data_IF_023411349227
#
_entry.id   IF_023411349227
#
_cell.length_a   1.000
_cell.length_b   1.000
_cell.length_c   1.000
_cell.angle_alpha   90.00
_cell.angle_beta   90.00
_cell.angle_gamma   90.00
#
_symmetry.space_group_name_H-M   'P 1'
#
loop_
_entity.id
_entity.type
_entity.pdbx_description
1 polymer ?
#
# COMPACT_ATOMS: atom_id res chain seq x y z
N UNK A 1 17.72 5.93 -9.09
CA UNK A 1 17.06 5.07 -8.23
C UNK A 1 16.32 6.06 -7.46
N UNK A 2 14.99 6.78 -7.05
CA UNK A 2 14.70 7.27 -6.40
C UNK A 2 13.76 6.67 -5.52
N UNK A 3 13.25 7.31 -4.14
CA UNK A 3 12.61 6.10 -3.39
C UNK A 3 11.96 7.30 -2.37
N UNK A 4 10.24 6.85 -2.07
CA UNK A 4 9.40 7.84 -2.24
C UNK A 4 8.20 6.69 -1.26
N UNK A 5 7.49 7.52 -0.46
CA UNK A 5 6.29 6.58 0.62
C UNK A 5 4.96 7.11 1.05
N UNK A 6 4.19 6.98 1.50
CA UNK A 6 3.39 7.48 1.73
C UNK A 6 2.94 8.82 2.73
N UNK A 7 1.99 9.32 2.86
CA UNK A 7 1.80 10.36 4.04
C UNK A 7 2.84 11.83 3.79
N UNK A 8 3.78 11.54 2.20
CA UNK A 8 4.49 12.51 1.97
C UNK A 8 4.01 14.38 2.19
N UNK A 9 2.51 14.64 1.35
CA UNK A 9 2.40 15.35 0.86
C UNK A 9 2.17 16.66 2.23
N UNK A 10 2.84 17.70 1.92
CA UNK A 10 2.77 18.90 3.04
C UNK A 10 1.25 19.67 2.96
N UNK A 11 0.19 19.28 1.98
CA UNK A 11 -0.76 19.80 1.88
C UNK A 11 -2.32 19.60 3.07
N UNK A 12 -1.74 18.11 2.81
CA UNK A 12 -3.01 17.30 3.59
C UNK A 12 -2.00 16.93 5.13
N UNK A 13 -1.22 16.52 5.57
CA UNK A 13 -0.55 16.12 6.61
C UNK A 13 -1.22 16.78 7.67
N UNK A 14 -1.39 17.90 7.96
CA UNK A 14 -1.55 18.75 8.99
C UNK A 14 -2.92 18.13 9.41
N UNK A 15 -3.87 18.29 8.53
CA UNK A 15 -5.42 17.45 8.15
C UNK A 15 -5.83 16.24 8.70
N UNK A 16 -4.78 15.89 8.22
CA UNK A 16 -4.65 14.01 8.53
C UNK A 16 -4.40 13.47 9.75
N UNK A 17 -3.45 14.68 10.61
CA UNK A 17 -2.70 14.42 11.37
C UNK A 17 -3.87 14.81 12.81
N UNK A 18 -4.87 15.86 12.61
CA UNK A 18 -5.86 16.26 12.90
C UNK A 18 -6.55 15.91 13.43
N UNK A 19 -7.61 15.22 12.30
CA UNK A 19 -8.50 14.11 11.83
C UNK A 19 -8.15 12.84 12.94
N UNK A 20 -7.04 12.20 12.82
CA UNK A 20 -6.63 11.24 13.54
C UNK A 20 -6.54 11.39 14.46
N UNK A 21 -6.36 12.59 15.44
CA UNK A 21 -5.59 12.72 16.70
C UNK A 21 -7.47 12.83 17.40
N UNK A 22 -8.29 13.33 16.51
CA UNK A 22 -9.82 14.24 17.29
C UNK A 22 -10.62 12.87 16.68
N UNK A 23 -10.11 11.21 16.18
CA UNK A 23 -10.51 10.94 15.59
C UNK A 23 -12.27 10.93 14.66
N UNK A 24 -12.40 12.09 14.42
CA UNK A 24 -13.00 12.57 13.52
C UNK A 24 -13.49 12.40 12.17
N UNK A 25 -12.07 11.20 11.24
CA UNK A 25 -12.18 10.93 9.99
C UNK A 25 -12.85 9.92 9.70
N UNK A 26 -14.28 10.06 8.60
CA UNK A 26 -15.15 9.38 8.25
C UNK A 26 -14.42 8.39 7.15
N UNK A 27 -14.42 6.89 6.61
CA UNK A 27 -13.93 5.94 5.67
C UNK A 27 -13.63 6.79 4.73
N UNK A 28 -14.87 7.49 3.98
CA UNK A 28 -15.03 8.69 3.10
C UNK A 28 -14.23 9.51 3.27
N UNK A 29 -14.14 10.38 4.12
CA UNK A 29 -13.34 11.44 4.20
C UNK A 29 -11.63 11.12 4.42
N UNK A 30 -11.13 9.93 4.53
CA UNK A 30 -9.87 9.18 4.87
C UNK A 30 -9.56 8.91 3.59
N UNK A 31 -10.40 8.62 3.08
CA UNK A 31 -9.90 8.11 1.11
C UNK A 31 -9.66 9.21 0.67
N UNK A 32 -10.59 10.49 0.37
CA UNK A 32 -10.71 11.27 0.05
C UNK A 32 -8.90 12.56 0.05
N UNK A 33 -8.43 12.05 1.99
CA UNK A 33 -7.25 13.10 1.96
C UNK A 33 -5.88 11.92 1.73
N UNK A 34 -6.64 10.27 1.54
CA UNK A 34 -5.59 9.78 0.99
C UNK A 34 -5.52 9.75 -0.31
N UNK A 35 -6.20 9.93 -1.37
CA UNK A 35 -6.12 10.50 -2.73
C UNK A 35 -5.67 11.57 -2.97
N UNK A 36 -5.32 12.84 -2.17
CA UNK A 36 -4.95 14.07 -2.40
C UNK A 36 -3.82 13.91 -1.81
N UNK A 37 -3.05 13.28 -1.12
CA UNK A 37 -1.34 12.85 -0.23
C UNK A 37 -1.03 12.25 -1.69
N UNK A 38 -1.62 11.43 -2.35
CA UNK A 38 -1.04 10.13 -3.63
C UNK A 38 -1.22 10.91 -4.89
N UNK A 39 -2.11 12.03 -4.52
CA UNK A 39 -2.09 12.84 -6.66
C UNK A 39 -0.89 13.94 -6.27
N UNK A 40 -0.79 14.73 -5.02
CA UNK A 40 0.45 15.61 -5.26
C UNK A 40 1.65 14.52 -5.16
N UNK A 41 1.72 13.44 -4.16
CA UNK A 41 3.10 12.60 -4.13
C UNK A 41 3.29 11.86 -6.06
N UNK A 42 2.32 11.58 -7.00
CA UNK A 42 2.12 11.29 -8.08
C UNK A 42 3.05 12.63 -8.87
N UNK A 43 2.67 13.57 -8.71
CA UNK A 43 2.90 15.00 -9.72
C UNK A 43 4.39 15.19 -9.47
N UNK A 44 4.59 15.22 -7.89
CA UNK A 44 5.70 15.85 -7.59
C UNK A 44 6.93 14.89 -7.26
N UNK A 45 6.55 13.22 -6.72
CA UNK A 45 7.96 13.20 -6.53
C UNK A 45 7.97 11.20 -7.34
N UNK A 46 6.88 11.11 -7.67
CA UNK A 46 6.68 10.14 -9.07
C UNK A 46 7.34 10.38 -10.12
N UNK A 47 6.74 10.87 -10.61
CA UNK A 47 6.18 11.25 -12.09
C UNK A 47 7.71 12.18 -12.99
N UNK A 48 8.20 12.74 -11.96
CA UNK A 48 9.21 13.78 -12.29
C UNK A 48 10.59 12.69 -12.52
N UNK A 49 10.72 12.07 -11.30
CA UNK A 49 11.88 11.30 -12.15
C UNK A 49 11.70 9.67 -13.03
N UNK A 50 10.63 9.73 -12.89
CA UNK A 50 10.46 8.85 -14.10
C UNK A 50 10.32 9.48 -15.77
N UNK A 51 10.13 10.44 -15.83
CA UNK A 51 10.45 11.31 -16.76
C UNK A 51 12.34 11.61 -17.19
N UNK A 52 12.57 11.26 -15.72
CA UNK A 52 14.16 11.24 -16.45
C UNK A 52 14.92 10.23 -16.16
N UNK A 53 14.25 9.17 -16.44
CA UNK A 53 14.47 7.63 -16.77
C UNK A 53 15.27 7.03 -15.39
N UNK A 54 14.58 7.25 -14.26
CA UNK A 54 15.33 6.98 -13.08
C UNK A 54 14.56 5.74 -13.11
N UNK A 55 14.42 4.68 -12.26
CA UNK A 55 13.85 3.67 -11.29
C UNK A 55 13.32 4.48 -10.04
N UNK A 56 12.07 4.21 -9.97
CA UNK A 56 10.97 4.70 -8.58
C UNK A 56 10.71 3.48 -8.15
N UNK A 57 11.01 3.39 -6.59
CA UNK A 57 10.71 2.84 -5.91
C UNK A 57 9.74 3.30 -4.52
N UNK A 58 8.36 2.79 -5.03
CA UNK A 58 7.47 3.26 -4.19
C UNK A 58 7.14 2.39 -2.76
N UNK A 59 7.77 3.13 -1.84
CA UNK A 59 6.76 2.24 -0.56
C UNK A 59 5.33 2.67 -0.33
N UNK A 60 4.34 1.15 -0.78
CA UNK A 60 3.04 1.85 -0.71
C UNK A 60 2.78 2.45 -2.12
N UNK A 61 1.76 1.68 -2.73
CA UNK A 61 1.38 2.67 -3.84
C UNK A 61 -0.46 2.20 -3.23
N UNK A 62 -1.27 2.71 -4.40
CA UNK A 62 -2.68 2.73 -4.67
C UNK A 62 -3.23 1.21 -4.03
N UNK A 63 -2.54 0.45 -4.41
CA UNK A 63 -3.12 -0.87 -4.11
C UNK A 63 -3.14 -0.42 -2.11
N UNK A 64 -2.50 -0.10 -1.41
CA UNK A 64 -3.03 -0.06 -0.34
C UNK A 64 -3.78 0.43 -0.09
N UNK A 65 -4.20 1.69 -0.85
CA UNK A 65 -5.61 2.58 -0.28
C UNK A 65 -6.88 1.45 -0.91
N UNK A 66 -6.67 0.67 -1.65
CA UNK A 66 -7.55 -0.12 -2.59
C UNK A 66 -7.53 -1.28 -1.08
N UNK A 67 -7.07 -1.73 -0.80
CA UNK A 67 -7.30 -2.71 0.52
C UNK A 67 -7.64 -2.20 1.94
N UNK A 68 -7.27 -1.01 2.43
CA UNK A 68 -7.79 -0.25 3.78
C UNK A 68 -9.24 0.20 3.15
N UNK A 69 -9.10 0.81 2.33
CA UNK A 69 -10.44 1.54 2.12
C UNK A 69 -11.76 0.74 1.83
N UNK A 70 -11.64 -0.45 1.21
CA UNK A 70 -12.37 -1.39 0.88
C UNK A 70 -12.79 -2.26 2.18
N UNK A 71 -11.83 -2.11 3.06
CA UNK A 71 -12.14 -3.06 4.33
C UNK A 71 -12.74 -1.94 5.36
N UNK A 72 -12.81 -0.68 5.05
CA UNK A 72 -13.16 0.54 5.96
C UNK A 72 -14.92 0.06 5.44
N UNK A 73 -15.03 -0.30 4.37
CA UNK A 73 -16.65 -0.42 3.80
C UNK A 73 -16.86 0.65 2.86
N UNK A 74 -15.78 0.96 2.22
CA UNK A 74 -15.92 2.12 0.90
C UNK A 74 -16.01 1.04 -0.13
N UNK A 75 -17.02 1.71 -1.18
CA UNK A 75 -17.03 0.97 -2.07
C UNK A 75 -15.70 0.48 -3.21
N UNK A 76 -15.51 -0.54 -3.40
CA UNK A 76 -13.84 -1.11 -3.96
C UNK A 76 -13.88 -0.33 -5.18
N UNK A 77 -15.19 -0.25 -6.36
CA UNK A 77 -15.11 0.08 -7.61
C UNK A 77 -14.51 2.02 -7.37
N UNK A 78 -15.61 2.69 -6.47
CA UNK A 78 -15.44 3.74 -6.41
C UNK A 78 -14.07 4.34 -6.25
N UNK A 79 -13.22 3.41 -5.30
CA UNK A 79 -11.86 3.41 -4.92
C UNK A 79 -11.05 3.45 -6.01
N UNK A 80 -10.94 2.44 -7.20
CA UNK A 80 -10.15 2.37 -7.83
C UNK A 80 -10.76 3.25 -8.49
N UNK A 81 -11.66 3.83 -9.13
CA UNK A 81 -11.67 5.08 -10.05
C UNK A 81 -11.20 6.76 -9.80
N UNK A 82 -11.48 6.61 -8.03
CA UNK A 82 -10.89 7.97 -7.31
C UNK A 82 -8.90 7.91 -7.85
N UNK A 83 -8.38 6.63 -7.77
CA UNK A 83 -7.19 6.12 -8.12
C UNK A 83 -6.89 6.93 -9.77
N UNK A 84 -8.65 6.66 -10.68
CA UNK A 84 -7.55 6.36 -11.81
C UNK A 84 -6.69 6.96 -12.95
N UNK A 85 -6.32 7.95 -11.87
CA UNK A 85 -4.98 8.92 -12.92
C UNK A 85 -3.85 8.43 -12.36
N UNK A 86 -3.90 7.52 -11.55
CA UNK A 86 -2.51 6.90 -11.21
C UNK A 86 -1.86 6.13 -12.23
N UNK A 87 -0.61 6.48 -12.31
CA UNK A 87 0.31 5.65 -13.04
C UNK A 87 0.69 3.92 -13.35
N UNK A 88 -0.17 3.39 -13.69
CA UNK A 88 0.36 2.02 -13.19
C UNK A 88 1.83 1.69 -12.91
N UNK A 89 2.31 0.63 -12.26
CA UNK A 89 3.67 0.21 -11.69
C UNK A 89 4.04 -0.81 -12.80
N UNK A 90 5.17 -0.52 -13.27
CA UNK A 90 6.00 -1.85 -14.27
C UNK A 90 5.70 -3.33 -13.45
N UNK A 91 6.11 -3.09 -12.13
CA UNK A 91 6.06 -4.13 -10.64
C UNK A 91 5.61 -4.22 -9.59
N UNK A 92 4.85 -4.56 -9.66
CA UNK A 92 3.95 -4.50 -7.89
C UNK A 92 4.15 -5.54 -6.92
N UNK A 93 5.01 -5.23 -6.00
CA UNK A 93 4.89 -6.65 -4.94
C UNK A 93 4.76 -6.47 -3.95
N UNK A 94 3.68 -7.45 -3.04
CA UNK A 94 3.01 -7.85 -2.50
C UNK A 94 4.10 -8.35 -1.05
N UNK A 95 4.12 -8.28 0.12
CA UNK A 95 4.82 -8.82 1.01
C UNK A 95 3.75 -9.19 1.66
N UNK A 96 3.33 -10.41 2.11
CA UNK A 96 2.61 -11.34 2.18
C UNK A 96 3.03 -11.91 3.46
N UNK A 97 2.25 -11.43 5.16
CA UNK A 97 2.36 -11.50 6.23
C UNK A 97 1.01 -11.97 7.00
N UNK A 98 1.01 -13.73 7.54
CA UNK A 98 -0.02 -13.75 8.43
C UNK A 98 -0.42 -12.99 9.45
N UNK A 99 -1.80 -13.05 9.66
CA UNK A 99 -1.63 -11.68 11.08
C UNK A 99 -1.13 -11.94 12.20
N UNK A 100 -1.09 -13.45 12.31
CA UNK A 100 -0.63 -14.29 13.58
C UNK A 100 0.78 -13.68 13.97
N UNK A 101 1.80 -13.79 13.01
CA UNK A 101 3.02 -13.39 13.11
C UNK A 101 3.18 -12.19 12.85
N UNK A 102 1.90 -11.22 12.20
CA UNK A 102 1.86 -9.95 12.16
C UNK A 102 1.91 -9.26 13.72
N UNK A 103 1.18 -9.55 14.11
CA UNK A 103 0.62 -9.65 15.89
C UNK A 103 1.84 -9.92 16.82
N UNK A 104 2.28 -11.26 16.60
CA UNK A 104 3.15 -11.50 16.96
C UNK A 104 4.66 -10.71 17.29
N UNK A 105 5.30 -10.00 15.93
CA UNK A 105 6.17 -9.09 15.75
C UNK A 105 5.54 -7.68 16.33
N UNK A 106 4.90 -7.13 16.26
CA UNK A 106 4.05 -6.11 16.90
C UNK A 106 4.79 -6.20 18.47
N UNK A 107 4.03 -6.95 19.10
CA UNK A 107 4.15 -7.14 20.52
C UNK A 107 5.48 -7.32 20.95
N UNK A 108 5.86 -8.36 20.36
CA UNK A 108 7.29 -8.68 20.80
C UNK A 108 8.29 -7.74 20.65
N UNK A 109 8.21 -6.77 19.65
CA UNK A 109 8.80 -5.33 19.50
C UNK A 109 8.28 -4.03 20.17
N UNK A 110 7.39 -4.33 21.48
CA UNK A 110 6.34 -3.29 22.03
C UNK A 110 5.81 -2.30 21.33
N UNK A 111 5.59 -2.04 20.15
CA UNK A 111 5.52 -1.93 19.06
C UNK A 111 3.80 -1.06 19.97
N UNK A 112 3.32 0.34 19.89
CA UNK A 112 2.10 0.80 19.86
C UNK A 112 1.42 0.54 19.05
N UNK A 113 -0.07 -0.60 19.40
CA UNK A 113 -1.05 -0.17 18.26
C UNK A 113 -1.57 1.21 18.18
N UNK A 114 -2.03 1.55 17.15
CA UNK A 114 -2.83 2.68 16.70
C UNK A 114 -3.99 3.02 16.19
N UNK A 115 -4.83 3.24 16.49
CA UNK A 115 -5.94 3.45 16.97
C UNK A 115 -7.10 3.14 14.96
N UNK A 116 -6.39 3.98 14.47
CA UNK A 116 -6.67 3.82 13.01
C UNK A 116 -5.96 2.17 12.07
N UNK A 117 -5.12 2.14 12.46
CA UNK A 117 -4.31 0.99 12.09
C UNK A 117 -5.26 -0.27 12.41
N UNK A 118 -5.41 -0.06 13.84
CA UNK A 118 -6.50 -1.33 14.67
C UNK A 118 -7.85 -1.29 14.31
N UNK A 119 -7.93 -0.75 13.12
CA UNK A 119 -9.37 -0.72 13.31
C UNK A 119 -10.96 0.04 14.11
N UNK A 120 -10.69 1.00 14.95
CA UNK A 120 -11.23 0.94 16.11
C UNK A 120 -12.15 2.22 15.50
N UNK A 121 -11.91 2.43 14.83
CA UNK A 121 -12.86 3.51 13.87
C UNK A 121 -13.95 2.99 13.85
N UNK A 122 -14.19 1.73 13.32
CA UNK A 122 -15.10 0.64 12.87
C UNK A 122 -15.69 0.03 14.05
N UNK A 123 -15.33 -0.06 14.99
CA UNK A 123 -16.12 -0.29 16.06
C UNK A 123 -16.42 -1.72 15.97
N UNK A 124 -15.15 -2.46 15.27
CA UNK A 124 -14.90 -3.88 15.55
C UNK A 124 -15.23 -4.65 16.96
N UNK A 125 -14.15 -4.22 17.65
CA UNK A 125 -14.27 -5.00 19.06
C UNK A 125 -13.33 -3.83 19.63
N UNK A 126 -14.47 -3.65 21.57
CA UNK A 126 -13.55 -3.18 22.35
C UNK A 126 -11.82 -3.11 22.44
N UNK A 127 -11.47 -4.51 22.15
CA UNK A 127 -10.35 -4.38 22.63
C UNK A 127 -9.25 -4.50 21.49
N UNK A 128 -8.62 -3.23 21.51
CA UNK A 128 -7.49 -3.04 20.50
C UNK A 128 -6.82 -4.05 19.50
N UNK A 129 -6.15 -5.25 20.49
CA UNK A 129 -5.87 -6.19 19.54
C UNK A 129 -7.01 -6.70 18.97
N UNK A 130 -8.11 -7.64 19.21
CA UNK A 130 -8.76 -8.25 19.09
C UNK A 130 -9.11 -7.13 17.28
N UNK A 131 -9.99 -6.34 17.72
CA UNK A 131 -9.89 -5.22 16.59
C UNK A 131 -8.98 -5.12 15.47
N UNK A 132 -7.99 -4.92 16.13
CA UNK A 132 -6.80 -4.97 14.96
C UNK A 132 -6.59 -6.43 14.28
N UNK A 133 -7.19 -7.90 14.87
CA UNK A 133 -6.94 -8.92 14.01
C UNK A 133 -8.63 -9.19 12.76
N UNK A 134 -9.29 -8.44 13.56
CA UNK A 134 -10.52 -8.18 12.59
C UNK A 134 -10.50 -7.67 11.21
N UNK A 135 -9.76 -6.37 11.57
CA UNK A 135 -9.81 -5.71 10.58
C UNK A 135 -8.63 -5.66 9.79
N UNK A 136 -7.37 -6.18 9.89
CA UNK A 136 -6.50 -6.96 9.39
C UNK A 136 -6.39 -7.73 8.12
N UNK A 137 -7.46 -9.04 8.73
CA UNK A 137 -7.76 -9.77 8.22
C UNK A 137 -8.89 -9.44 7.33
N UNK A 138 -9.34 -8.37 7.42
CA UNK A 138 -10.77 -7.71 6.04
C UNK A 138 -9.19 -7.47 4.94
N UNK A 139 -8.25 -6.64 5.17
CA UNK A 139 -7.05 -5.81 4.93
C UNK A 139 -6.73 -7.21 3.70
N UNK A 140 -6.21 -8.06 4.45
CA UNK A 140 -5.72 -9.47 4.06
C UNK A 140 -6.37 -10.08 2.80
N UNK A 141 -7.74 -10.24 3.23
CA UNK A 141 -8.78 -10.48 2.21
C UNK A 141 -8.50 -9.80 0.84
N UNK A 142 -8.84 -8.23 0.99
CA UNK A 142 -9.11 -7.55 0.12
C UNK A 142 -7.34 -7.30 -0.94
N UNK A 143 -6.21 -7.58 -0.37
CA UNK A 143 -5.12 -8.22 -0.33
C UNK A 143 -4.55 -9.00 -1.27
N UNK A 144 -5.46 -9.99 -1.09
CA UNK A 144 -5.49 -11.32 -1.89
C UNK A 144 -6.65 -11.04 -3.25
N UNK A 145 -7.64 -10.41 -3.09
CA UNK A 145 -8.31 -10.04 -4.39
C UNK A 145 -7.68 -8.74 -5.49
N UNK A 146 -6.72 -8.17 -4.92
CA UNK A 146 -5.84 -7.14 -5.59
C UNK A 146 -5.01 -7.61 -6.21
N UNK A 147 -4.32 -8.60 -5.35
CA UNK A 147 -3.65 -9.78 -6.13
C UNK A 147 -3.57 -10.51 -7.46
N UNK A 148 -5.04 -11.17 -7.53
CA UNK A 148 -5.46 -11.95 -8.72
C UNK A 148 -5.83 -10.75 -9.92
N UNK A 149 -6.66 -9.61 -9.46
CA UNK A 149 -7.07 -8.39 -10.34
C UNK A 149 -5.91 -7.45 -10.67
N UNK A 150 -4.68 -8.19 -10.31
CA UNK A 150 -3.22 -6.36 -10.72
C UNK A 150 -2.39 -7.38 -11.29
N UNK A 151 -2.69 -8.42 -10.76
CA UNK A 151 -0.88 -9.56 -10.79
C UNK A 151 0.23 -9.00 -9.88
N UNK A 152 -0.16 -8.73 -9.16
CA UNK A 152 1.06 -8.68 -7.88
C UNK A 152 1.93 -9.96 -8.09
N UNK A 153 3.28 -9.58 -7.73
CA UNK A 153 4.37 -10.74 -7.34
C UNK A 153 3.87 -10.55 -5.61
N UNK A 154 3.95 -11.93 -5.76
CA UNK A 154 3.62 -12.13 -4.07
C UNK A 154 5.39 -12.62 -3.62
N UNK A 155 5.52 -11.82 -2.15
CA UNK A 155 6.56 -12.21 -1.58
C UNK A 155 6.13 -12.78 -0.31
N UNK A 156 6.53 -14.38 0.28
CA UNK A 156 6.21 -14.58 1.85
C UNK A 156 7.17 -14.01 2.70
N UNK A 157 6.41 -13.03 3.67
CA UNK A 157 6.99 -12.24 4.69
C UNK A 157 6.71 -13.21 5.94
N UNK A 158 6.79 -14.12 5.91
CA UNK A 158 6.55 -15.02 7.18
C UNK A 158 8.10 -15.00 7.56
N UNK A 159 9.09 -15.32 6.72
CA UNK A 159 10.24 -15.65 7.16
C UNK A 159 11.25 -14.19 7.98
N UNK A 160 12.82 -14.73 7.22
CA UNK A 160 13.59 -13.74 7.83
C UNK A 160 14.05 -12.62 6.57
N UNK A 161 14.28 -11.27 7.38
CA UNK A 161 14.20 -10.23 6.26
C UNK A 161 15.09 -10.36 4.92
N UNK A 162 16.09 -11.33 5.26
CA UNK A 162 17.23 -11.93 4.57
C UNK A 162 16.84 -12.66 3.30
N UNK A 163 15.67 -14.01 3.76
CA UNK A 163 15.02 -14.37 2.45
C UNK A 163 14.29 -13.78 1.62
N UNK A 164 13.25 -12.37 2.73
CA UNK A 164 12.80 -11.82 1.48
C UNK A 164 13.73 -10.67 0.81
N UNK A 165 14.32 -10.20 1.37
CA UNK A 165 15.08 -9.43 0.51
C UNK A 165 15.89 -9.61 -0.73
N UNK A 166 16.31 -10.97 -0.54
CA UNK A 166 16.66 -12.60 -1.78
C UNK A 166 15.48 -12.80 -2.72
N UNK A 167 14.45 -13.06 -2.60
CA UNK A 167 13.50 -12.94 -3.24
C UNK A 167 12.67 -11.68 -3.75
N UNK A 168 12.66 -10.41 -3.15
CA UNK A 168 12.29 -9.37 -3.68
C UNK A 168 13.37 -9.06 -5.16
N UNK A 169 14.84 -9.24 -4.53
CA UNK A 169 16.38 -8.82 -5.44
C UNK A 169 15.90 -9.18 -6.85
N UNK A 170 15.65 -10.88 -6.51
CA UNK A 170 15.26 -11.86 -7.51
C UNK A 170 14.24 -11.33 -8.80
N UNK A 171 13.24 -11.42 -8.08
CA UNK A 171 11.73 -10.71 -8.45
C UNK A 171 12.15 -9.41 -9.65
N UNK A 172 12.89 -8.35 -8.90
CA UNK A 172 13.17 -7.03 -9.66
C UNK A 172 14.28 -7.62 -10.96
N UNK A 173 15.49 -8.39 -10.43
CA UNK A 173 16.94 -8.63 -11.47
C UNK A 173 15.79 -9.19 -12.64
N UNK A 174 14.99 -10.39 -12.39
CA UNK A 174 13.97 -10.73 -13.62
C UNK A 174 13.27 -10.24 -14.27
N UNK A 175 12.84 -9.18 -14.09
CA UNK A 175 12.14 -8.21 -14.72
C UNK A 175 12.59 -7.18 -15.78
N UNK A 176 13.72 -6.59 -14.67
CA UNK A 176 15.07 -5.68 -15.51
C UNK A 176 15.66 -6.27 -16.79
N UNK A 177 15.53 -7.81 -17.16
CA UNK A 177 16.60 -8.69 -17.60
C UNK A 177 15.30 -8.91 -18.87
N UNK A 178 14.29 -8.92 -18.28
CA UNK A 178 13.26 -9.15 -19.19
C UNK A 178 12.96 -7.84 -20.29
N UNK A 179 13.07 -7.14 -19.09
CA UNK A 179 12.53 -5.64 -20.34
C UNK A 179 13.98 -4.99 -21.29
N UNK A 180 14.81 -5.80 -20.47
CA UNK A 180 16.22 -5.54 -21.59
C UNK A 180 16.36 -6.62 -22.60
N UNK A 181 15.37 -7.27 -22.94
CA UNK A 181 15.54 -8.15 -24.06
C UNK A 181 15.43 -7.85 -25.20
N UNK A 182 15.67 -8.08 -26.74
CA UNK A 182 15.15 -7.54 -27.96
C UNK A 182 13.31 -6.87 -28.06
N UNK A 183 13.19 -5.44 -27.94
CA UNK A 183 12.01 -5.10 -28.25
C UNK A 183 11.61 -5.91 -29.58
N UNK A 184 10.46 -6.64 -29.81
CA UNK A 184 10.08 -6.90 -31.47
C UNK A 184 9.46 -5.69 -32.02
N UNK A 185 10.60 -5.38 -32.95
CA UNK A 185 9.94 -4.13 -34.09
C UNK A 185 8.67 -3.88 -34.11
N UNK A 186 7.83 -3.38 -33.85
CA UNK A 186 6.52 -2.81 -34.43
C UNK A 186 6.42 -3.09 -35.66
N UNK A 187 5.27 -4.44 -35.64
CA UNK A 187 4.30 -4.54 -37.09
C UNK A 187 4.27 -3.26 -37.71
N UNK A 188 4.81 -2.93 -38.86
CA UNK A 188 3.83 -1.58 -39.90
C UNK A 188 1.96 -2.03 -39.87
#
# INVERSE_FOLDING_TARGET
MFVTDWNSSALVKAATKAGKKQATLTPMTFSLLHATDFADRLLYNIIPPLKAGMIVLADRYTYTAFARDAARGVDPRWVRELYSFAVRPDLAVYFRVPIEVSLDRLLARRVKLKFYEAGMDLGLSPSLVESFRLFQGRVLEEYDRIVDEFGLKVVDASGSITSQQREFRRLVADYLEGASGPQSEPVD
#
